data_IF_258919304759
#
_entry.id   IF_258919304759
#
_cell.length_a   1.000
_cell.length_b   1.000
_cell.length_c   1.000
_cell.angle_alpha   90.00
_cell.angle_beta   90.00
_cell.angle_gamma   90.00
#
_symmetry.space_group_name_H-M   'P 1'
#
loop_
_entity.id
_entity.type
_entity.pdbx_description
1 polymer ?
#
# COMPACT_ATOMS: atom_id res chain seq x y z
N UNK A 1 17.41 1.67 2.41
CA UNK A 1 16.82 2.00 0.87
C UNK A 1 14.78 1.68 1.30
N UNK A 2 14.60 2.95 0.83
CA UNK A 2 12.52 2.55 1.40
C UNK A 2 11.96 1.45 0.50
N UNK A 3 10.93 0.53 1.01
CA UNK A 3 10.50 0.01 0.48
C UNK A 3 9.76 0.30 -0.71
N UNK A 4 9.55 -0.43 -2.19
CA UNK A 4 8.84 0.65 -3.14
C UNK A 4 7.58 -0.79 -3.55
N UNK A 5 7.39 -1.11 -2.80
CA UNK A 5 6.41 -2.23 -3.25
C UNK A 5 5.92 -3.07 -2.12
N UNK A 6 4.92 -3.65 -1.59
CA UNK A 6 4.23 -4.21 -0.89
C UNK A 6 2.92 -5.54 -0.81
N UNK A 7 3.23 -6.54 -0.18
CA UNK A 7 2.57 -7.89 -0.30
C UNK A 7 1.05 -7.60 0.33
N UNK A 8 -0.06 -8.47 0.09
CA UNK A 8 -1.16 -8.47 0.87
C UNK A 8 -0.73 -8.74 2.24
N UNK A 9 0.24 -9.36 2.90
CA UNK A 9 0.11 -9.63 4.38
C UNK A 9 0.86 -7.99 4.63
N UNK A 10 2.01 -7.90 4.06
CA UNK A 10 2.18 -5.94 4.43
C UNK A 10 0.96 -5.21 4.37
N UNK A 11 0.04 -5.18 3.72
CA UNK A 11 -1.03 -4.59 3.50
C UNK A 11 -2.03 -4.32 4.39
N UNK A 12 -2.25 -5.56 5.25
CA UNK A 12 -2.82 -5.93 6.47
C UNK A 12 -2.09 -5.82 7.80
N UNK A 13 -0.73 -6.50 7.96
CA UNK A 13 0.27 -5.69 8.56
C UNK A 13 -0.24 -4.30 8.97
N UNK A 14 0.22 -3.33 7.92
CA UNK A 14 -0.36 -1.73 7.68
C UNK A 14 -1.88 -1.62 8.55
N UNK A 15 -2.85 -2.23 8.23
CA UNK A 15 -4.14 -2.28 8.83
C UNK A 15 -4.40 -2.38 10.07
N UNK A 16 -3.43 -3.59 10.51
CA UNK A 16 -3.67 -3.53 12.23
C UNK A 16 -2.66 -2.58 13.21
N UNK A 17 -1.92 -1.82 11.92
CA UNK A 17 -1.10 -0.71 12.54
C UNK A 17 0.37 -1.17 13.24
N UNK A 18 0.78 -2.41 12.79
CA UNK A 18 2.21 -2.93 12.98
C UNK A 18 3.29 -2.05 12.11
N UNK A 19 2.98 -1.65 10.82
CA UNK A 19 3.65 -1.24 9.72
C UNK A 19 4.48 0.36 10.30
N UNK A 20 3.80 0.81 10.77
CA UNK A 20 3.94 2.21 10.91
C UNK A 20 3.85 2.84 12.76
N UNK A 21 4.09 1.87 13.24
CA UNK A 21 3.59 2.40 14.87
C UNK A 21 2.36 2.67 15.26
N UNK A 22 2.31 2.51 16.70
CA UNK A 22 0.51 3.46 17.09
C UNK A 22 0.49 4.73 16.85
N UNK A 23 -0.49 5.07 16.56
CA UNK A 23 -0.81 5.98 16.59
C UNK A 23 -0.54 7.30 14.86
N UNK A 24 -0.01 6.46 13.87
CA UNK A 24 0.49 6.87 12.54
C UNK A 24 -0.75 6.16 11.57
N UNK A 25 -0.83 6.34 10.50
CA UNK A 25 -1.21 5.95 9.10
C UNK A 25 -1.70 4.00 9.20
N UNK A 26 -2.84 4.12 9.29
CA UNK A 26 -3.25 2.64 9.05
C UNK A 26 -4.18 2.17 7.58
N UNK A 27 -4.16 1.31 7.12
CA UNK A 27 -5.05 1.03 6.02
C UNK A 27 -6.07 0.34 6.47
N UNK A 28 -7.16 0.79 5.74
CA UNK A 28 -8.86 0.14 6.09
C UNK A 28 -8.21 -1.43 5.78
N UNK A 29 -8.97 -2.52 6.88
CA UNK A 29 -9.10 -3.57 6.94
C UNK A 29 -10.44 -4.06 6.06
N UNK A 30 -10.15 -5.53 5.57
CA UNK A 30 -11.51 -5.96 4.58
C UNK A 30 -12.50 -5.86 5.53
N UNK A 31 -13.71 -6.10 4.61
CA UNK A 31 -13.68 -5.73 3.39
C UNK A 31 -13.32 -4.63 2.80
N UNK A 32 -13.14 -3.17 3.42
CA UNK A 32 -12.91 -2.01 3.37
C UNK A 32 -11.26 -1.76 2.40
N UNK A 33 -10.79 -3.12 2.41
CA UNK A 33 -9.06 -3.11 1.58
C UNK A 33 -9.54 -2.99 0.63
N UNK A 34 -9.13 -2.37 -0.48
CA UNK A 34 -9.48 -2.02 -2.03
C UNK A 34 -8.37 -2.46 -3.09
N UNK A 35 -7.44 -2.93 -2.31
CA UNK A 35 -6.53 -3.72 -2.86
C UNK A 35 -5.56 -4.69 -2.50
N UNK A 36 -5.01 -5.57 -3.63
CA UNK A 36 -4.24 -6.37 -3.09
C UNK A 36 -2.44 -6.33 -3.17
N UNK A 37 -2.29 -5.70 -2.96
CA UNK A 37 -0.43 -5.32 -3.80
C UNK A 37 -0.33 -4.17 -3.84
N UNK A 38 0.92 -3.59 -3.18
CA UNK A 38 1.28 -2.35 -4.31
C UNK A 38 2.53 -2.85 -4.91
N UNK A 39 2.80 -2.68 -6.52
CA UNK A 39 3.70 -2.82 -7.44
C UNK A 39 4.85 -2.14 -7.29
N UNK A 40 4.48 -0.81 -7.10
CA UNK A 40 5.57 0.45 -6.85
C UNK A 40 4.85 1.45 -6.34
N UNK A 41 6.09 2.39 -5.52
CA UNK A 41 6.15 3.58 -5.17
C UNK A 41 7.27 4.12 -5.35
N UNK A 42 7.03 5.42 -6.04
CA UNK A 42 8.21 6.32 -6.38
C UNK A 42 8.50 7.28 -5.85
N UNK A 43 9.07 8.70 -5.75
CA UNK A 43 9.02 9.80 -5.04
C UNK A 43 9.64 10.73 -5.90
N UNK A 44 9.86 10.42 -7.22
CA UNK A 44 10.27 11.63 -7.99
C UNK A 44 10.00 10.75 -9.65
N UNK A 45 8.80 9.97 -10.08
CA UNK A 45 8.19 10.13 -11.05
C UNK A 45 6.68 10.87 -10.89
N UNK A 46 6.11 10.49 -12.20
CA UNK A 46 4.48 10.67 -12.06
C UNK A 46 4.39 11.63 -13.15
N UNK A 47 3.33 11.87 -13.47
CA UNK A 47 3.01 13.08 -14.26
C UNK A 47 2.98 14.54 -14.20
N UNK A 48 3.56 14.59 -12.61
CA UNK A 48 4.42 15.92 -12.07
C UNK A 48 5.49 15.72 -11.58
N UNK A 49 5.94 14.27 -11.89
CA UNK A 49 7.63 14.62 -11.08
C UNK A 49 7.76 14.62 -9.62
N UNK A 50 6.51 13.98 -8.91
CA UNK A 50 6.30 14.45 -7.72
C UNK A 50 5.91 12.97 -6.82
N UNK A 51 6.30 12.31 -6.92
CA UNK A 51 5.47 10.51 -7.29
C UNK A 51 4.60 10.16 -7.65
N UNK A 52 4.51 8.78 -7.37
CA UNK A 52 3.03 7.89 -8.33
C UNK A 52 3.63 6.50 -7.30
N UNK A 53 2.49 5.91 -7.26
CA UNK A 53 2.21 4.95 -6.90
C UNK A 53 1.06 4.07 -8.06
N UNK A 54 1.30 2.58 -8.06
CA UNK A 54 0.71 1.33 -8.97
C UNK A 54 0.48 0.66 -7.52
N UNK A 55 -1.11 -0.02 -7.90
CA UNK A 55 -1.56 -0.91 -7.02
C UNK A 55 -2.78 -2.09 -7.68
N UNK A 56 -2.90 -3.23 -7.29
CA UNK A 56 -3.46 -4.06 -8.38
C UNK A 56 -4.30 -4.81 -6.96
N UNK A 57 -5.55 -4.96 -8.01
CA UNK A 57 -6.53 -5.86 -6.77
C UNK A 57 -7.75 -6.61 -7.86
N UNK A 58 -7.26 -8.10 -7.20
CA UNK A 58 -7.36 -9.50 -7.65
C UNK A 58 -9.31 -9.46 -8.15
N UNK A 59 -9.76 -9.72 -8.88
CA UNK A 59 -11.38 -9.92 -9.14
C UNK A 59 -11.70 -11.02 -9.14
N UNK A 60 -12.17 -11.91 -8.06
CA UNK A 60 -12.22 -13.48 -7.88
C UNK A 60 -14.04 -13.47 -8.42
N UNK A 61 -14.20 -14.89 -9.17
CA UNK A 61 -15.48 -14.95 -9.61
C UNK A 61 -16.52 -15.87 -8.68
#
# INVERSE_FOLDING_TARGET
MKKNSYSYDDLISCGNGDLFGPGNAKLPLPPMLMFDRITEINENNGAFNKGSLKAELDIKN
#
